data_IF_564628004013
#
_entry.id   IF_564628004013
#
_cell.length_a   1.000
_cell.length_b   1.000
_cell.length_c   1.000
_cell.angle_alpha   90.00
_cell.angle_beta   90.00
_cell.angle_gamma   90.00
#
_symmetry.space_group_name_H-M   'P 1'
#
loop_
_entity.id
_entity.type
_entity.pdbx_description
1 polymer ?
#
# COMPACT_ATOMS: atom_id res chain seq x y z
N UNK A 1 -23.69 -5.09 -5.25
CA UNK A 1 -22.65 -5.56 -3.99
C UNK A 1 -21.36 -6.30 -4.08
N UNK A 2 -20.46 -5.81 -4.27
CA UNK A 2 -19.65 -6.23 -3.88
C UNK A 2 -18.64 -6.32 -2.30
N UNK A 3 -19.19 -7.57 -1.65
CA UNK A 3 -19.01 -7.77 -0.27
C UNK A 3 -17.90 -8.39 -0.17
N UNK A 4 -16.54 -8.80 0.27
CA UNK A 4 -15.60 -10.08 0.50
C UNK A 4 -15.13 -10.30 1.64
N UNK A 5 -15.93 -10.48 2.95
CA UNK A 5 -15.59 -10.69 4.08
C UNK A 5 -14.82 -11.64 4.36
N UNK A 6 -14.02 -12.62 3.14
CA UNK A 6 -13.37 -13.60 2.99
C UNK A 6 -12.37 -13.00 2.29
N UNK A 7 -12.03 -11.94 1.89
CA UNK A 7 -10.80 -11.46 1.08
C UNK A 7 -9.84 -11.61 2.54
N UNK A 8 -8.55 -11.89 1.62
CA UNK A 8 -6.83 -12.51 2.80
C UNK A 8 -5.99 -11.55 1.71
N UNK A 9 -5.96 -11.40 0.53
CA UNK A 9 -5.27 -10.38 -0.48
C UNK A 9 -5.98 -9.72 -1.79
N UNK A 10 -5.49 -8.35 -1.91
CA UNK A 10 -6.29 -7.89 -2.66
C UNK A 10 -5.04 -7.15 -3.82
N UNK A 11 -5.00 -7.22 -5.05
CA UNK A 11 -4.65 -7.00 -5.83
C UNK A 11 -4.93 -6.16 -6.66
N UNK A 12 -4.80 -4.69 -6.76
CA UNK A 12 -5.48 -3.69 -7.25
C UNK A 12 -4.01 -3.47 -9.02
N UNK A 13 -4.84 -3.63 -10.10
CA UNK A 13 -3.74 -3.61 -11.12
C UNK A 13 -4.05 -2.31 -11.89
N UNK A 14 -2.92 -1.56 -12.74
CA UNK A 14 -3.19 -0.73 -13.25
C UNK A 14 -4.38 -0.81 -14.38
N UNK A 15 -5.16 0.33 -15.15
CA UNK A 15 -5.72 0.12 -15.61
C UNK A 15 -5.49 -0.48 -16.99
N UNK A 16 -6.20 -1.43 -17.83
CA UNK A 16 -5.62 -1.78 -19.36
C UNK A 16 -6.29 -0.38 -20.35
N UNK A 17 -7.23 0.12 -20.19
CA UNK A 17 -7.55 0.78 -20.69
C UNK A 17 -7.35 2.61 -19.69
N UNK A 18 -6.74 3.57 -19.79
CA UNK A 18 -6.89 4.48 -18.61
C UNK A 18 -7.73 5.46 -18.71
N UNK A 19 -8.39 5.62 -20.16
CA UNK A 19 -9.28 6.56 -20.43
C UNK A 19 -9.94 6.37 -20.13
N UNK A 20 -10.73 4.57 -20.41
CA UNK A 20 -12.17 4.46 -19.60
C UNK A 20 -12.18 4.25 -18.40
N UNK A 21 -10.99 4.09 -17.44
CA UNK A 21 -10.89 4.00 -16.05
C UNK A 21 -11.56 5.00 -15.53
N UNK A 22 -10.84 6.41 -16.22
CA UNK A 22 -10.80 7.92 -15.83
C UNK A 22 -12.46 7.92 -15.76
N UNK A 23 -13.19 7.44 -16.95
CA UNK A 23 -14.26 8.53 -17.20
C UNK A 23 -15.71 7.08 -15.71
N UNK A 24 -14.76 6.65 -14.83
CA UNK A 24 -15.21 5.84 -13.79
C UNK A 24 -14.75 5.52 -12.88
N UNK A 25 -13.61 6.28 -12.56
CA UNK A 25 -12.66 6.80 -11.66
C UNK A 25 -13.27 6.36 -9.81
N UNK A 26 -14.38 7.58 -9.75
CA UNK A 26 -14.95 7.78 -8.98
C UNK A 26 -16.08 6.71 -8.26
N UNK A 27 -16.61 5.50 -9.43
CA UNK A 27 -17.70 4.58 -8.86
C UNK A 27 -16.20 3.41 -8.22
N UNK A 28 -15.49 3.35 -9.22
CA UNK A 28 -14.91 2.34 -8.87
C UNK A 28 -13.62 2.07 -7.65
N UNK A 29 -13.76 3.92 -7.39
CA UNK A 29 -13.20 4.27 -5.73
C UNK A 29 -14.09 3.99 -4.89
N UNK A 30 -15.52 4.69 -4.96
CA UNK A 30 -16.38 3.99 -3.88
C UNK A 30 -16.96 2.82 -4.20
N UNK A 31 -16.51 1.72 -4.79
CA UNK A 31 -16.65 0.42 -4.68
C UNK A 31 -15.81 -0.05 -3.73
N UNK A 32 -14.63 0.21 -3.76
CA UNK A 32 -13.87 0.03 -3.42
C UNK A 32 -13.33 0.11 -2.25
N UNK A 33 -13.61 1.29 -2.07
CA UNK A 33 -13.72 2.04 -0.31
C UNK A 33 -15.07 1.09 0.35
N UNK A 34 -16.14 0.66 -0.59
CA UNK A 34 -16.71 -0.25 0.48
C UNK A 34 -16.78 -1.87 0.95
N UNK A 35 -16.04 -2.07 0.19
CA UNK A 35 -14.99 -3.13 -0.25
C UNK A 35 -14.39 -3.54 0.82
N UNK A 36 -13.20 -2.40 1.48
CA UNK A 36 -12.41 -2.56 1.67
C UNK A 36 -12.72 -2.63 3.54
N UNK A 37 -14.12 -1.53 3.76
CA UNK A 37 -14.49 -1.63 5.19
C UNK A 37 -15.06 -2.84 5.45
N UNK A 38 -15.51 -3.84 4.58
CA UNK A 38 -15.78 -5.39 5.17
C UNK A 38 -15.06 -6.40 5.06
N UNK A 39 -13.77 -5.92 4.45
CA UNK A 39 -12.23 -7.22 4.55
C UNK A 39 -11.71 -7.19 5.71
N UNK A 40 -12.13 -7.41 6.70
CA UNK A 40 -11.34 -7.68 8.10
C UNK A 40 -10.80 -8.87 8.35
N UNK A 41 -10.54 -9.54 7.23
CA UNK A 41 -9.26 -10.45 7.35
C UNK A 41 -7.93 -9.95 5.98
N UNK A 42 -8.34 -9.31 5.47
CA UNK A 42 -7.22 -8.83 4.47
C UNK A 42 -5.81 -8.16 5.36
N UNK A 43 -4.77 -9.08 4.32
CA UNK A 43 -3.40 -9.51 5.11
C UNK A 43 -2.89 -8.70 4.11
N UNK A 44 -2.59 -8.51 2.97
CA UNK A 44 -1.61 -7.96 1.80
C UNK A 44 -2.30 -7.26 1.11
N UNK A 45 -2.14 -6.21 0.81
CA UNK A 45 -2.28 -5.27 -0.57
C UNK A 45 -1.19 -4.86 -1.54
N UNK A 46 -1.30 -5.06 -2.39
CA UNK A 46 -0.45 -4.46 -3.74
C UNK A 46 -1.32 -3.54 -4.39
N UNK A 47 -0.92 -2.35 -4.60
CA UNK A 47 -1.77 -1.17 -5.11
C UNK A 47 -0.71 -0.09 -6.22
N UNK A 48 -1.24 0.43 -7.18
CA UNK A 48 -0.36 1.86 -7.46
C UNK A 48 -0.45 3.36 -6.19
N UNK A 49 0.76 3.65 -6.64
CA UNK A 49 1.03 4.74 -5.63
C UNK A 49 -0.44 5.86 -5.94
N UNK A 50 -0.84 5.70 -7.04
CA UNK A 50 -1.27 7.32 -7.31
C UNK A 50 -3.23 6.87 -7.75
N UNK A 51 -3.69 6.12 -7.21
CA UNK A 51 -5.03 6.23 -6.90
C UNK A 51 -5.01 7.58 -5.85
N UNK A 52 -5.18 8.87 -7.57
CA UNK A 52 -4.79 10.46 -7.53
C UNK A 52 -5.91 10.73 -6.62
N UNK A 53 -6.98 10.34 -6.02
CA UNK A 53 -8.21 11.31 -5.24
C UNK A 53 -8.61 10.36 -4.13
N UNK A 54 -8.44 9.43 -3.99
CA UNK A 54 -8.53 8.29 -2.87
C UNK A 54 -7.45 7.76 -1.97
N UNK A 55 -5.83 7.95 -2.23
CA UNK A 55 -5.04 7.15 -1.23
C UNK A 55 -4.65 7.49 -0.33
N UNK A 56 -5.33 8.99 0.17
CA UNK A 56 -5.12 9.03 1.55
C UNK A 56 -6.99 8.62 2.66
N UNK A 57 -7.60 8.17 1.85
CA UNK A 57 -8.83 7.24 2.04
C UNK A 57 -8.86 5.93 2.18
N UNK A 58 -7.99 5.61 1.24
CA UNK A 58 -7.81 3.96 0.57
C UNK A 58 -6.88 3.56 2.37
N UNK A 59 -5.83 4.49 2.45
CA UNK A 59 -5.08 4.12 2.93
C UNK A 59 -5.55 4.24 5.12
N UNK A 60 -6.28 5.40 5.00
CA UNK A 60 -6.67 5.51 6.48
C UNK A 60 -7.80 4.41 6.37
N UNK A 61 -8.37 3.93 5.48
CA UNK A 61 -9.12 2.54 5.67
C UNK A 61 -8.45 1.40 5.56
N UNK A 62 -7.41 0.89 5.53
CA UNK A 62 -6.48 -0.08 5.08
C UNK A 62 -5.68 0.11 6.95
N UNK A 63 -5.06 1.27 7.48
CA UNK A 63 -5.11 1.26 9.03
C UNK A 63 -6.01 0.79 9.13
N UNK A 64 -7.00 0.62 9.63
CA UNK A 64 -8.10 0.49 10.05
C UNK A 64 -8.77 -1.12 10.27
N UNK A 65 -7.46 -1.97 9.60
CA UNK A 65 -7.47 -3.35 9.17
C UNK A 65 -6.76 -3.90 10.40
N UNK A 66 -7.07 -4.53 10.84
CA UNK A 66 -6.35 -4.96 12.03
C UNK A 66 -5.23 -6.32 11.63
N UNK A 67 -5.86 -6.69 10.75
CA UNK A 67 -5.21 -7.99 9.92
C UNK A 67 -3.86 -7.45 9.21
N UNK A 68 -3.93 -6.62 8.80
CA UNK A 68 -3.16 -6.47 7.30
C UNK A 68 -1.57 -6.19 7.94
N UNK A 69 -0.64 -7.20 7.13
CA UNK A 69 0.63 -7.00 7.65
C UNK A 69 1.54 -6.80 6.43
N UNK A 70 1.38 -6.88 4.97
CA UNK A 70 1.97 -6.61 3.77
C UNK A 70 1.27 -5.64 3.10
N UNK A 71 1.98 -4.39 2.75
CA UNK A 71 1.58 -3.25 1.69
C UNK A 71 2.83 -3.32 0.65
N UNK A 72 2.14 -3.46 -0.59
CA UNK A 72 2.97 -2.93 -1.75
C UNK A 72 2.87 -1.70 -2.25
N UNK A 73 3.73 -0.95 -2.58
CA UNK A 73 3.35 0.13 -3.41
C UNK A 73 4.07 -0.10 -4.90
N UNK A 74 3.35 -0.25 -6.03
CA UNK A 74 3.71 -0.07 -7.34
C UNK A 74 3.84 1.37 -8.21
N UNK A 75 4.09 1.30 -9.28
CA UNK A 75 4.42 2.47 -10.63
C UNK A 75 3.15 3.48 -10.55
N UNK A 76 2.78 4.42 -10.64
CA UNK A 76 1.81 5.19 -10.77
C UNK A 76 1.01 4.72 -12.05
N UNK A 77 -0.35 4.57 -12.25
CA UNK A 77 -0.84 4.31 -13.43
C UNK A 77 -1.38 5.54 -14.09
N UNK A 78 -1.76 6.54 -13.46
CA UNK A 78 -2.12 8.03 -13.81
C UNK A 78 -0.79 8.59 -14.44
N UNK A 79 -1.55 9.15 -15.92
CA UNK A 79 -0.48 10.31 -16.78
C UNK A 79 -0.60 11.17 -15.99
N UNK A 80 -1.21 11.92 -14.91
CA UNK A 80 -0.81 12.75 -14.61
C UNK A 80 0.23 13.30 -13.13
N UNK A 81 0.18 11.92 -12.39
CA UNK A 81 1.34 11.90 -11.45
C UNK A 81 2.11 11.20 -12.24
N UNK A 82 2.28 10.45 -13.24
CA UNK A 82 3.78 10.57 -14.48
C UNK A 82 4.57 11.84 -14.44
N UNK A 83 3.75 12.77 -15.04
CA UNK A 83 4.03 14.14 -15.83
C UNK A 83 3.97 14.94 -14.73
N UNK A 84 4.27 14.90 -12.64
CA UNK A 84 4.19 16.47 -12.47
C UNK A 84 5.24 16.89 -12.52
N UNK A 85 5.04 18.19 -12.27
CA UNK A 85 6.63 19.02 -12.12
C UNK A 85 7.14 18.69 -10.92
N UNK A 86 8.56 18.52 -10.81
CA UNK A 86 9.18 18.27 -9.38
C UNK A 86 8.84 18.95 -8.09
N UNK A 87 8.44 19.92 -8.15
CA UNK A 87 7.83 21.02 -6.70
C UNK A 87 6.48 19.77 -6.04
N UNK A 88 5.83 19.74 -7.51
CA UNK A 88 4.22 18.81 -6.60
C UNK A 88 4.66 17.40 -6.55
N UNK A 89 5.79 17.30 -7.46
CA UNK A 89 6.45 15.84 -6.99
C UNK A 89 6.79 15.55 -5.32
N UNK A 90 7.50 16.75 -4.76
CA UNK A 90 8.31 16.82 -3.67
C UNK A 90 6.63 16.66 -2.42
N UNK A 91 5.93 17.40 -2.84
CA UNK A 91 4.78 17.52 -1.95
C UNK A 91 3.60 16.48 -2.39
N UNK A 92 3.48 15.51 -3.37
CA UNK A 92 3.18 13.99 -3.15
C UNK A 92 3.54 13.56 -2.45
N UNK A 93 4.91 12.87 -2.41
CA UNK A 93 6.28 12.81 -1.36
C UNK A 93 5.65 12.80 -0.01
N UNK A 94 5.56 14.10 0.38
CA UNK A 94 5.49 14.15 1.55
C UNK A 94 3.96 13.81 2.25
N UNK A 95 3.21 14.45 1.47
CA UNK A 95 1.79 13.86 1.69
C UNK A 95 1.56 12.42 1.89
N UNK A 96 2.43 11.70 0.84
CA UNK A 96 2.52 9.84 1.37
C UNK A 96 3.26 9.75 2.50
N UNK A 97 4.08 10.29 2.55
CA UNK A 97 5.23 9.66 3.67
C UNK A 97 4.26 10.29 4.54
N UNK A 98 3.75 11.44 5.02
CA UNK A 98 2.88 11.41 6.53
C UNK A 98 1.74 10.66 6.65
N UNK A 99 1.06 10.26 4.99
CA UNK A 99 -0.09 8.97 5.51
C UNK A 99 0.48 8.08 5.45
N UNK A 100 1.68 7.31 5.18
CA UNK A 100 2.06 5.93 6.11
C UNK A 100 2.62 6.21 7.06
N UNK A 101 3.50 7.00 7.73
CA UNK A 101 4.16 7.60 9.11
C UNK A 101 3.18 7.64 10.59
N UNK A 102 2.07 6.98 10.28
CA UNK A 102 1.98 5.77 11.31
C UNK A 102 1.43 4.55 10.88
N UNK A 103 2.01 3.99 10.39
CA UNK A 103 0.86 1.98 9.83
C UNK A 103 1.31 1.39 10.85
N UNK A 104 1.00 1.06 12.37
CA UNK A 104 1.54 0.28 13.63
C UNK A 104 1.62 -1.17 13.02
N UNK A 105 0.46 -1.64 12.61
CA UNK A 105 0.15 -3.18 12.55
C UNK A 105 1.35 -3.89 10.92
N UNK A 106 1.75 -2.90 10.23
CA UNK A 106 2.38 -3.18 9.02
C UNK A 106 3.85 -4.12 9.19
N UNK A 107 4.15 -4.85 8.68
CA UNK A 107 5.09 -6.14 9.00
C UNK A 107 6.30 -5.75 7.79
N UNK A 108 5.46 -5.55 6.76
CA UNK A 108 5.95 -5.57 5.17
C UNK A 108 5.53 -4.38 4.47
N UNK A 109 6.48 -3.78 4.22
CA UNK A 109 6.18 -2.44 3.41
C UNK A 109 7.39 -2.98 1.87
N UNK A 110 6.78 -2.72 0.44
CA UNK A 110 7.41 -2.63 -0.58
C UNK A 110 7.07 -1.86 -1.74
N UNK A 111 8.07 -1.66 -2.06
CA UNK A 111 8.07 -0.52 -3.01
C UNK A 111 8.54 -0.97 -4.76
N UNK A 112 8.14 -0.87 -5.58
CA UNK A 112 8.71 -0.64 -6.68
C UNK A 112 10.37 -0.04 -6.85
N UNK A 113 11.23 -0.46 -7.55
CA UNK A 113 12.74 0.04 -7.16
C UNK A 113 12.57 1.57 -8.30
N UNK A 114 11.14 1.68 -9.12
CA UNK A 114 11.40 2.52 -10.10
C UNK A 114 10.62 3.89 -9.27
N UNK A 115 10.23 3.77 -8.12
CA UNK A 115 9.66 4.71 -7.83
C UNK A 115 10.17 5.04 -5.81
N UNK A 116 11.46 4.28 -6.21
CA UNK A 116 11.89 4.61 -4.60
C UNK A 116 12.92 5.87 -5.29
N UNK A 117 12.16 6.99 -4.14
CA UNK A 117 13.15 8.51 -4.09
C UNK A 117 14.14 8.03 -2.57
N UNK A 118 14.83 8.73 -2.16
CA UNK A 118 15.99 9.41 -1.13
C UNK A 118 14.89 9.21 0.11
N UNK A 119 14.32 9.87 -0.04
CA UNK A 119 12.82 10.64 1.24
C UNK A 119 12.02 8.90 1.17
N UNK A 120 11.83 8.42 0.57
CA UNK A 120 10.78 6.79 0.50
C UNK A 120 11.73 6.04 1.55
N UNK A 121 13.16 5.95 1.01
CA UNK A 121 14.07 4.81 1.69
C UNK A 121 14.30 5.39 3.12
N UNK A 122 14.56 7.01 3.24
CA UNK A 122 14.76 6.98 4.62
C UNK A 122 13.53 6.83 5.48
N UNK A 123 12.00 7.38 4.89
CA UNK A 123 11.12 7.02 5.60
C UNK A 123 10.90 5.23 5.64
N UNK A 124 11.01 4.37 4.88
CA UNK A 124 10.85 3.28 5.18
C UNK A 124 11.96 2.83 6.03
N UNK A 125 13.18 3.09 6.55
CA UNK A 125 14.15 2.62 6.80
C UNK A 125 13.90 3.34 8.90
N UNK A 126 13.30 3.94 9.06
CA UNK A 126 12.69 4.52 10.01
C UNK A 126 11.54 3.83 10.17
N UNK A 127 10.97 3.48 9.84
CA UNK A 127 9.75 2.79 10.08
C UNK A 127 9.89 1.03 10.22
N UNK A 128 10.93 0.30 9.69
CA UNK A 128 11.34 -0.79 9.22
C UNK A 128 12.83 -1.14 9.54
N UNK A 129 13.47 -1.53 10.50
CA UNK A 129 15.05 -1.83 10.46
C UNK A 129 15.65 -2.13 9.91
N UNK A 130 14.90 -3.22 8.88
CA UNK A 130 15.69 -4.19 7.55
C UNK A 130 15.28 -3.90 6.06
N UNK A 131 16.17 -3.64 5.24
CA UNK A 131 16.08 -3.47 4.15
C UNK A 131 16.62 -5.47 3.06
N UNK A 132 15.76 -5.51 2.33
CA UNK A 132 15.94 -6.72 1.59
C UNK A 132 15.27 -6.22 0.18
N UNK A 133 16.49 -7.07 -0.75
CA UNK A 133 15.96 -7.03 -2.11
C UNK A 133 14.91 -8.19 -2.24
N UNK A 134 13.81 -8.01 -2.88
CA UNK A 134 12.79 -8.77 -3.49
C UNK A 134 13.40 -9.80 -4.61
N UNK A 135 12.81 -11.35 -4.45
CA UNK A 135 14.04 -12.50 -5.36
C UNK A 135 13.34 -12.11 -6.94
N UNK A 136 12.91 -11.34 -7.12
CA UNK A 136 12.11 -10.72 -8.68
C UNK A 136 13.44 -9.32 -9.01
N UNK A 137 13.72 -8.80 -7.74
CA UNK A 137 14.89 -8.02 -8.15
C UNK A 137 14.01 -6.48 -9.32
N UNK A 138 12.92 -6.56 -8.79
CA UNK A 138 12.33 -5.45 -9.39
C UNK A 138 11.82 -4.55 -8.06
N UNK A 139 11.36 -4.84 -6.65
CA UNK A 139 10.79 -4.58 -5.76
C UNK A 139 12.12 -4.18 -4.72
N UNK A 140 11.78 -3.21 -3.65
CA UNK A 140 12.41 -3.44 -2.61
C UNK A 140 11.35 -3.29 -1.07
N UNK A 141 11.63 -4.60 -0.40
CA UNK A 141 10.87 -4.58 0.70
C UNK A 141 11.52 -4.29 2.18
N UNK A 142 11.04 -4.12 2.84
CA UNK A 142 11.36 -3.53 3.94
C UNK A 142 10.09 -4.15 5.32
N UNK A 143 11.03 -4.72 6.45
CA UNK A 143 10.47 -5.13 6.93
C UNK A 143 11.07 -5.27 8.86
N UNK A 144 10.15 -5.49 9.57
CA UNK A 144 10.43 -5.35 11.15
C UNK A 144 10.96 -6.37 11.38
N UNK A 145 12.46 -6.56 12.05
CA UNK A 145 12.92 -7.79 12.42
C UNK A 145 12.28 -8.16 13.44
N UNK A 146 11.87 -7.73 14.01
CA UNK A 146 10.86 -8.38 15.64
C UNK A 146 9.43 -9.08 15.63
N UNK A 147 9.04 -8.79 14.16
CA UNK A 147 7.72 -9.40 14.90
C UNK A 147 7.16 -10.79 14.16
N UNK A 148 8.35 -11.36 13.51
CA UNK A 148 8.70 -12.79 13.09
C UNK A 148 8.31 -13.91 13.59
N UNK A 149 8.80 -13.15 15.44
CA UNK A 149 8.47 -14.50 16.37
C UNK A 149 7.61 -13.89 17.76
N UNK A 150 6.31 -13.39 16.90
CA UNK A 150 5.10 -13.06 17.64
C UNK A 150 4.09 -14.26 16.93
N UNK A 151 4.24 -14.76 15.38
CA UNK A 151 3.04 -15.62 15.13
C UNK A 151 3.36 -17.23 15.38
N UNK A 152 4.41 -17.71 16.00
CA UNK A 152 5.07 -18.92 16.57
C UNK A 152 4.78 -19.83 17.90
N UNK A 153 3.96 -18.57 18.78
CA UNK A 153 3.75 -19.74 20.08
C UNK A 153 2.07 -20.10 19.73
N UNK A 154 2.86 -21.80 19.72
CA UNK A 154 1.02 -22.56 19.86
C UNK A 154 0.77 -21.95 21.46
N UNK A 155 -0.57 -21.79 21.16
CA UNK A 155 -1.02 -21.54 22.43
C UNK A 155 -2.13 -22.98 23.05
N UNK A 156 -0.90 -23.20 23.72
CA UNK A 156 -1.06 -24.67 24.71
C UNK A 156 -0.43 -24.33 25.72
N UNK A 157 -1.06 -24.17 26.85
CA UNK A 157 -0.28 -23.19 28.34
C UNK A 157 -0.76 -22.06 28.55
N UNK A 158 -2.23 -21.87 28.60
CA UNK A 158 -3.14 -21.13 30.03
C UNK A 158 -4.24 -21.93 30.02
#
# INVERSE_FOLDING_TARGET
DFRHPGLVALILLPPLNPTAFLHHAQSYQEQLICSLQTAKRLRRVRMPLDLSVGIKEIITILKDIDSLRTLELTSPSSFDICNLPPTQGIQLENAMLTTLEPFPQLEELAFEKDILSDLILEMAERMFGKKEASADGQSVIFREPHRDFVHNTPSFLL
#
